data_IF_518729412580
#
_entry.id   IF_518729412580
#
_cell.length_a   1.000
_cell.length_b   1.000
_cell.length_c   1.000
_cell.angle_alpha   90.00
_cell.angle_beta   90.00
_cell.angle_gamma   90.00
#
_symmetry.space_group_name_H-M   'P 1'
#
loop_
_entity.id
_entity.type
_entity.pdbx_description
1 polymer ?
#
# COMPACT_ATOMS: atom_id res chain seq x y z
N UNK A 1 21.86 10.14 23.91
CA UNK A 1 21.21 9.24 22.58
C UNK A 1 20.33 10.28 22.36
N UNK A 2 20.64 11.10 20.98
CA UNK A 2 20.08 12.17 20.60
C UNK A 2 18.85 11.47 19.44
N UNK A 3 17.70 11.71 19.52
CA UNK A 3 16.58 11.13 18.49
C UNK A 3 16.39 11.89 17.09
N UNK A 4 16.30 10.70 16.32
CA UNK A 4 15.93 11.32 15.27
C UNK A 4 14.96 12.15 14.96
N UNK A 5 15.15 13.69 14.04
CA UNK A 5 14.68 14.39 14.27
C UNK A 5 13.52 14.02 13.04
N UNK A 6 14.18 13.19 11.58
CA UNK A 6 13.09 12.95 10.44
C UNK A 6 13.48 11.84 10.44
N UNK A 7 12.57 11.34 10.27
CA UNK A 7 12.52 9.62 8.95
C UNK A 7 13.77 10.00 7.90
N UNK A 8 14.15 8.63 7.83
CA UNK A 8 15.43 8.90 6.61
C UNK A 8 14.66 8.86 5.35
N UNK A 9 15.41 10.06 4.37
CA UNK A 9 14.49 9.81 3.03
C UNK A 9 14.51 8.97 2.01
N UNK A 10 15.18 7.90 2.23
CA UNK A 10 15.21 6.38 2.19
C UNK A 10 14.27 5.22 2.60
N UNK A 11 13.20 5.77 3.53
CA UNK A 11 12.10 4.85 3.66
C UNK A 11 11.83 4.13 2.29
N UNK A 12 12.59 3.52 1.88
CA UNK A 12 12.09 2.31 0.71
C UNK A 12 11.31 1.01 1.81
N UNK A 13 9.61 1.18 1.68
CA UNK A 13 9.09 0.21 2.02
C UNK A 13 9.31 -0.97 0.71
N UNK A 14 9.84 -1.95 1.06
CA UNK A 14 10.08 -2.88 0.11
C UNK A 14 9.26 -3.72 0.85
N UNK A 15 8.69 -3.86 1.69
CA UNK A 15 7.30 -4.95 2.23
C UNK A 15 6.62 -5.48 1.14
N UNK A 16 6.54 -6.55 1.21
CA UNK A 16 5.93 -7.32 0.24
C UNK A 16 4.68 -8.35 1.38
N UNK A 17 3.79 -8.51 0.84
CA UNK A 17 2.35 -9.31 1.55
C UNK A 17 1.68 -10.29 0.84
N UNK A 18 2.07 -11.56 0.83
CA UNK A 18 1.24 -12.71 -0.07
C UNK A 18 0.17 -12.71 0.85
N UNK A 19 -1.51 -12.81 0.12
CA UNK A 19 -2.43 -13.26 0.46
C UNK A 19 -2.64 -14.88 -0.01
N UNK A 20 -3.30 -15.39 0.62
CA UNK A 20 -3.73 -16.36 0.07
C UNK A 20 -5.34 -16.63 0.08
N UNK A 21 -5.86 -17.74 -0.72
CA UNK A 21 -7.02 -17.97 -0.75
C UNK A 21 -7.65 -18.86 -1.25
N UNK A 22 -8.55 -19.85 -0.49
CA UNK A 22 -8.73 -21.03 -1.26
C UNK A 22 -10.33 -21.34 -0.48
N UNK A 23 -11.03 -22.41 -1.29
CA UNK A 23 -12.53 -22.56 -0.66
C UNK A 23 -12.39 -23.92 -0.09
N UNK A 24 -13.27 -23.27 1.28
CA UNK A 24 -13.72 -24.12 1.72
C UNK A 24 -14.99 -24.68 2.14
N UNK A 25 -15.19 -26.52 2.36
CA UNK A 25 -16.54 -26.61 2.09
C UNK A 25 -17.47 -25.61 2.79
N UNK A 26 -18.94 -25.59 2.33
CA UNK A 26 -19.96 -24.90 3.40
C UNK A 26 -19.95 -26.15 4.67
N UNK A 27 -19.78 -25.56 5.61
CA UNK A 27 -20.57 -25.27 6.90
C UNK A 27 -18.74 -25.66 8.11
N UNK A 28 -18.02 -25.74 7.02
CA UNK A 28 -16.36 -25.37 7.99
C UNK A 28 -16.64 -24.54 9.13
N UNK A 29 -16.07 -24.66 10.29
CA UNK A 29 -15.76 -23.89 11.52
C UNK A 29 -14.40 -23.77 11.32
N UNK A 30 -14.58 -22.08 12.26
CA UNK A 30 -13.12 -21.99 12.12
C UNK A 30 -11.81 -22.58 12.94
N UNK A 31 -12.58 -23.48 13.69
CA UNK A 31 -11.43 -24.52 14.54
C UNK A 31 -11.09 -25.50 13.12
N UNK A 32 -11.87 -25.97 12.53
CA UNK A 32 -11.66 -27.19 11.08
C UNK A 32 -10.76 -26.62 10.35
N UNK A 33 -10.24 -25.09 10.43
CA UNK A 33 -9.41 -24.12 9.50
C UNK A 33 -7.84 -24.22 10.02
N UNK A 34 -7.24 -25.61 9.01
CA UNK A 34 -6.39 -26.16 9.89
C UNK A 34 -5.08 -25.62 8.39
N UNK A 35 -3.46 -25.51 9.02
CA UNK A 35 -2.63 -24.84 7.37
C UNK A 35 -2.21 -25.70 6.76
N UNK A 36 -2.91 -26.68 6.25
CA UNK A 36 -3.04 -27.94 5.13
C UNK A 36 -3.99 -27.50 4.39
N UNK A 37 -4.92 -26.45 4.67
CA UNK A 37 -5.54 -26.32 3.35
C UNK A 37 -4.75 -25.20 2.27
N UNK A 38 -3.93 -24.55 2.76
CA UNK A 38 -2.69 -23.48 1.89
C UNK A 38 -1.97 -24.41 1.61
N UNK A 39 -1.61 -25.72 1.73
CA UNK A 39 -0.61 -26.59 1.02
C UNK A 39 -0.75 -26.90 -0.21
N UNK A 40 0.33 -26.77 -1.54
CA UNK A 40 0.68 -27.21 -2.87
C UNK A 40 0.53 -28.39 -2.64
N UNK A 41 0.51 -29.39 -2.24
CA UNK A 41 0.70 -30.98 -2.37
C UNK A 41 -0.74 -31.67 -2.11
N UNK A 42 -1.93 -30.70 -1.90
CA UNK A 42 -2.87 -31.66 -1.67
C UNK A 42 -3.47 -31.39 -3.41
N UNK A 43 -3.14 -30.74 -4.31
CA UNK A 43 -3.84 -30.30 -4.85
C UNK A 43 -5.18 -29.92 -5.13
N UNK A 44 -5.08 -28.56 -4.58
CA UNK A 44 -6.47 -28.18 -4.08
C UNK A 44 -5.96 -26.42 -4.58
N UNK A 45 -7.28 -25.72 -4.75
CA UNK A 45 -7.15 -24.38 -5.62
C UNK A 45 -6.87 -23.71 -4.21
N UNK A 46 -5.75 -23.09 -4.70
CA UNK A 46 -5.21 -21.95 -3.54
C UNK A 46 -4.97 -20.56 -4.78
N UNK A 47 -5.29 -19.73 -4.21
CA UNK A 47 -5.28 -18.65 -5.32
C UNK A 47 -4.40 -17.78 -4.49
N UNK A 48 -3.27 -16.57 -5.05
CA UNK A 48 -2.02 -16.20 -4.37
C UNK A 48 -2.05 -15.12 -5.24
N UNK A 49 -2.23 -13.48 -3.87
CA UNK A 49 -2.15 -12.75 -4.38
C UNK A 49 -0.93 -12.07 -4.21
N UNK A 50 -0.33 -11.24 -4.65
CA UNK A 50 1.42 -10.76 -3.81
C UNK A 50 0.68 -8.95 -4.15
N UNK A 51 0.97 -8.70 -2.80
CA UNK A 51 0.73 -7.21 -2.26
C UNK A 51 1.72 -6.16 -2.46
N UNK A 52 2.13 -5.30 -2.53
CA UNK A 52 3.35 -4.09 -2.07
C UNK A 52 3.12 -2.98 -1.35
N UNK A 53 3.82 -3.10 -0.42
CA UNK A 53 2.99 -1.30 0.55
C UNK A 53 3.73 -0.11 0.19
N UNK A 54 2.61 0.53 -0.07
CA UNK A 54 3.36 1.84 -0.40
C UNK A 54 2.97 2.80 0.93
N UNK A 55 3.86 3.32 1.27
CA UNK A 55 3.64 4.91 2.40
C UNK A 55 3.10 6.03 1.84
N UNK A 56 1.90 6.50 2.02
CA UNK A 56 1.05 7.96 1.63
C UNK A 56 1.10 8.19 2.65
N UNK A 57 1.54 9.71 2.61
CA UNK A 57 1.42 10.60 3.99
C UNK A 57 0.28 11.59 3.42
N UNK A 58 -0.54 11.93 4.49
CA UNK A 58 -1.87 12.55 4.43
C UNK A 58 -1.17 13.73 4.59
N UNK A 59 -0.86 14.57 3.57
CA UNK A 59 -0.52 15.89 3.10
C UNK A 59 -2.04 16.53 3.01
N UNK A 60 -2.47 16.91 3.85
CA UNK A 60 -4.07 18.20 3.86
C UNK A 60 -3.56 18.57 2.17
N UNK A 61 -4.98 18.85 1.52
CA UNK A 61 -5.01 19.30 0.73
C UNK A 61 -4.94 21.12 1.09
N UNK A 62 -3.68 21.40 1.34
CA UNK A 62 -2.75 22.91 1.58
C UNK A 62 -4.12 23.88 0.46
N UNK A 63 -4.87 24.75 1.25
CA UNK A 63 -5.77 25.57 0.09
C UNK A 63 -4.65 26.35 -0.17
N UNK A 64 -4.17 26.03 -1.45
CA UNK A 64 -3.41 27.14 -2.17
C UNK A 64 -3.28 28.64 -1.51
N UNK A 65 -3.34 29.24 -0.77
CA UNK A 65 -3.42 31.03 -0.40
C UNK A 65 -2.82 31.33 -1.31
N UNK A 66 -3.37 32.74 -1.87
CA UNK A 66 -2.66 33.10 -3.57
C UNK A 66 -0.99 33.99 -2.71
N UNK A 67 0.02 32.79 -3.37
CA UNK A 67 1.31 33.56 -3.20
C UNK A 67 1.24 34.66 -3.93
N UNK A 68 1.75 36.25 -3.63
CA UNK A 68 2.25 37.17 -4.34
C UNK A 68 3.46 37.02 -4.04
N UNK A 69 4.91 36.36 -4.94
CA UNK A 69 6.03 36.78 -5.43
C UNK A 69 7.30 35.81 -4.75
N UNK A 70 7.64 35.48 -5.70
CA UNK A 70 9.43 35.49 -5.55
C UNK A 70 10.38 34.48 -4.82
N UNK A 71 11.32 33.35 -5.31
CA UNK A 71 12.01 33.32 -6.39
C UNK A 71 12.60 31.46 -5.91
N UNK A 72 13.05 31.10 -6.98
CA UNK A 72 14.00 29.98 -7.42
C UNK A 72 14.28 28.91 -6.19
N UNK A 73 13.84 27.21 -7.16
CA UNK A 73 14.66 26.92 -7.58
C UNK A 73 14.52 25.07 -7.88
N UNK A 74 14.67 24.74 -8.86
CA UNK A 74 14.82 23.21 -8.86
C UNK A 74 13.83 22.00 -9.40
N UNK A 75 13.22 22.44 -10.80
CA UNK A 75 13.11 21.31 -11.66
C UNK A 75 13.26 19.84 -11.20
N UNK A 76 12.41 19.07 -11.14
CA UNK A 76 13.05 17.39 -10.59
C UNK A 76 11.52 16.94 -11.66
N UNK A 77 11.86 16.60 -13.20
CA UNK A 77 11.14 15.60 -13.64
C UNK A 77 10.26 15.13 -12.86
N UNK A 78 8.82 15.71 -13.31
CA UNK A 78 7.84 14.71 -12.79
C UNK A 78 7.52 13.27 -13.30
N UNK A 79 7.31 11.97 -12.61
CA UNK A 79 7.24 10.80 -13.12
C UNK A 79 5.39 11.25 -13.59
N UNK A 80 4.81 11.16 -14.39
CA UNK A 80 3.28 11.42 -14.24
C UNK A 80 2.67 10.24 -13.49
N UNK A 81 3.04 9.34 -12.91
CA UNK A 81 2.24 7.80 -12.55
C UNK A 81 1.98 7.87 -10.70
N UNK A 82 2.48 9.27 -10.39
CA UNK A 82 1.86 9.33 -8.90
C UNK A 82 0.46 9.66 -8.00
N UNK A 83 -0.18 10.88 -9.37
CA UNK A 83 -1.52 11.46 -9.17
C UNK A 83 -2.52 10.48 -9.36
N UNK A 84 -2.58 9.64 -10.42
CA UNK A 84 -3.53 8.40 -10.65
C UNK A 84 -3.17 7.90 -9.77
N UNK A 85 -2.06 6.86 -9.33
CA UNK A 85 -2.55 5.99 -8.27
C UNK A 85 -3.19 6.61 -6.94
N UNK A 86 -2.55 7.87 -6.76
CA UNK A 86 -3.41 8.50 -5.72
C UNK A 86 -5.02 8.61 -5.87
N UNK A 87 -5.32 8.95 -6.80
CA UNK A 87 -6.88 9.33 -7.18
C UNK A 87 -7.31 8.01 -6.78
N UNK A 88 -7.00 6.75 -7.60
CA UNK A 88 -7.71 5.79 -7.34
C UNK A 88 -7.55 5.04 -6.50
N UNK A 89 -6.60 5.25 -4.91
CA UNK A 89 -6.32 4.98 -4.12
C UNK A 89 -7.52 5.86 -3.04
N UNK A 90 -7.53 6.83 -3.11
CA UNK A 90 -8.69 7.56 -2.49
C UNK A 90 -10.13 7.66 -3.07
N UNK A 91 -10.30 7.33 -4.00
CA UNK A 91 -11.78 6.68 -4.67
C UNK A 91 -12.48 5.76 -4.39
N UNK A 92 -11.18 4.27 -4.02
CA UNK A 92 -11.45 3.28 -2.95
C UNK A 92 -11.52 3.38 -2.00
N UNK A 93 -10.96 4.08 -1.29
CA UNK A 93 -11.51 4.42 -0.43
C UNK A 93 -12.78 4.90 0.46
N UNK A 94 -13.24 6.17 -0.29
CA UNK A 94 -14.33 6.68 -0.17
C UNK A 94 -15.75 5.76 -0.77
N UNK A 95 -15.22 4.59 -1.22
CA UNK A 95 -16.76 3.94 -1.32
C UNK A 95 -16.67 2.71 -0.20
#
# INVERSE_FOLDING_TARGET
MQAVKNAPPDLQIKDKFLVQTTVVPFGTADEDIVPAFFSKETDRYIEEKKLKVVLVSMAQPQVEQPTNGLSHAKETVGIPVTEEILDNVMKRLLL
#
